data_IF_994946912167
#
_entry.id   IF_994946912167
#
_cell.length_a   1.000
_cell.length_b   1.000
_cell.length_c   1.000
_cell.angle_alpha   90.00
_cell.angle_beta   90.00
_cell.angle_gamma   90.00
#
_symmetry.space_group_name_H-M   'P 1'
#
loop_
_entity.id
_entity.type
_entity.pdbx_description
1 polymer ?
#
# COMPACT_ATOMS: atom_id res chain seq x y z
N UNK A 1 -8.20 -3.99 -6.91
CA UNK A 1 -7.11 -4.11 -5.62
C UNK A 1 -8.37 -5.43 -4.91
N UNK A 2 -7.96 -6.57 -4.68
CA UNK A 2 -8.23 -7.54 -4.45
C UNK A 2 -7.04 -8.58 -3.75
N UNK A 3 -7.15 -7.49 -2.60
CA UNK A 3 -5.36 -7.34 -2.19
C UNK A 3 -6.08 -7.92 -0.40
N UNK A 4 -7.23 -7.19 0.29
CA UNK A 4 -7.69 -7.54 1.56
C UNK A 4 -8.04 -9.05 2.09
N UNK A 5 -8.68 -9.44 1.40
CA UNK A 5 -9.47 -10.87 1.67
C UNK A 5 -8.40 -12.39 1.48
N UNK A 6 -7.57 -12.21 0.55
CA UNK A 6 -6.63 -13.14 0.25
C UNK A 6 -5.12 -12.72 1.38
N UNK A 7 -4.72 -11.96 1.52
CA UNK A 7 -3.67 -11.01 1.91
C UNK A 7 -3.75 -11.61 3.20
N UNK A 8 -4.95 -11.25 4.40
CA UNK A 8 -5.03 -11.26 5.79
C UNK A 8 -6.05 -12.56 6.03
N UNK A 9 -5.63 -12.75 7.17
CA UNK A 9 -6.64 -13.89 7.82
C UNK A 9 -7.62 -13.14 8.77
N UNK A 10 -8.87 -13.55 8.78
CA UNK A 10 -9.75 -13.55 9.45
C UNK A 10 -10.51 -11.93 8.98
N UNK A 11 -10.51 -11.39 7.62
CA UNK A 11 -11.64 -10.73 7.50
C UNK A 11 -12.65 -11.57 6.93
N UNK A 12 -14.09 -10.44 6.58
CA UNK A 12 -14.98 -10.65 6.87
C UNK A 12 -15.81 -9.53 5.70
N UNK A 13 -16.54 -9.88 4.79
CA UNK A 13 -17.34 -9.37 4.10
C UNK A 13 -18.19 -8.68 4.58
N UNK A 14 -18.58 -7.49 3.53
CA UNK A 14 -19.38 -6.58 4.41
C UNK A 14 -20.71 -6.44 4.46
N UNK A 15 -21.65 -7.51 3.79
CA UNK A 15 -22.53 -8.02 4.05
C UNK A 15 -23.28 -8.85 5.29
N UNK A 16 -24.30 -7.88 5.94
CA UNK A 16 -24.71 -8.33 7.55
C UNK A 16 -25.65 -9.59 7.28
N UNK A 17 -26.01 -10.32 5.96
CA UNK A 17 -27.02 -11.19 5.84
C UNK A 17 -25.83 -12.41 6.19
N UNK A 18 -25.01 -11.99 4.85
CA UNK A 18 -23.94 -12.79 5.20
C UNK A 18 -22.69 -13.47 6.64
N UNK A 19 -22.71 -12.16 7.27
CA UNK A 19 -21.85 -11.96 8.29
C UNK A 19 -22.96 -12.95 9.81
N UNK A 20 -23.98 -12.87 9.87
CA UNK A 20 -24.97 -13.14 10.54
C UNK A 20 -24.42 -13.05 12.32
N UNK A 21 -24.60 -14.24 12.94
CA UNK A 21 -24.25 -14.48 14.25
C UNK A 21 -22.74 -14.17 14.52
N UNK A 22 -21.56 -14.26 13.51
CA UNK A 22 -20.03 -14.36 13.61
C UNK A 22 -19.77 -13.31 15.05
N UNK A 23 -19.28 -14.34 15.70
CA UNK A 23 -18.69 -14.25 17.33
C UNK A 23 -17.19 -13.49 16.36
N UNK A 24 -16.67 -12.17 16.64
CA UNK A 24 -15.52 -11.56 16.12
C UNK A 24 -14.57 -11.45 17.38
N UNK A 25 -15.12 -11.96 18.78
CA UNK A 25 -13.92 -11.63 19.45
C UNK A 25 -12.97 -12.98 19.90
N UNK A 26 -14.29 -14.41 19.51
CA UNK A 26 -13.19 -15.34 19.14
C UNK A 26 -12.63 -16.00 18.23
N UNK A 27 -13.08 -15.02 17.14
CA UNK A 27 -12.44 -15.45 15.68
C UNK A 27 -11.82 -14.48 15.12
N UNK A 28 -10.89 -13.78 16.03
CA UNK A 28 -9.82 -12.48 15.71
C UNK A 28 -8.56 -13.34 15.38
N UNK A 29 -8.30 -13.10 14.26
CA UNK A 29 -7.32 -13.60 13.70
C UNK A 29 -5.66 -13.00 14.21
N UNK A 30 -5.59 -11.58 14.56
CA UNK A 30 -4.68 -11.08 14.60
C UNK A 30 -4.82 -10.57 16.08
N UNK A 31 -3.52 -9.78 16.57
CA UNK A 31 -3.66 -9.14 18.22
C UNK A 31 -3.62 -7.68 17.07
N UNK A 32 -3.87 -6.66 18.09
CA UNK A 32 -4.03 -5.23 18.02
C UNK A 32 -2.73 -4.79 17.13
N UNK A 33 -1.56 -5.24 17.73
CA UNK A 33 -0.44 -4.51 17.51
C UNK A 33 0.19 -5.01 15.91
N UNK A 34 -0.13 -6.13 15.59
CA UNK A 34 -0.06 -6.86 14.16
C UNK A 34 -0.71 -6.22 13.21
N UNK A 35 -2.31 -5.72 13.78
CA UNK A 35 -3.04 -5.18 12.72
C UNK A 35 -2.58 -4.12 12.55
N UNK A 36 -2.30 -2.73 13.64
CA UNK A 36 -1.66 -1.59 13.32
C UNK A 36 -0.18 -1.73 12.36
N UNK A 37 0.60 -2.57 12.54
CA UNK A 37 1.75 -2.92 11.87
C UNK A 37 1.66 -3.33 10.30
N UNK A 38 0.38 -4.38 10.37
CA UNK A 38 0.03 -4.45 8.83
C UNK A 38 -0.47 -3.00 8.09
N UNK A 39 -1.59 -2.69 8.71
CA UNK A 39 -2.52 -1.39 8.07
C UNK A 39 -1.14 -0.26 7.86
N UNK A 40 -0.51 0.23 8.45
CA UNK A 40 0.75 0.88 8.35
C UNK A 40 1.45 0.73 7.29
N UNK A 41 1.71 -0.37 6.65
CA UNK A 41 2.76 -0.88 5.29
C UNK A 41 1.75 -0.77 4.12
N UNK A 42 0.34 -1.38 4.83
CA UNK A 42 -0.60 -1.20 3.25
C UNK A 42 -1.11 0.08 3.25
N UNK A 43 -1.04 1.07 3.91
CA UNK A 43 -1.47 2.75 3.70
C UNK A 43 -0.28 3.23 3.08
N UNK A 44 0.84 3.03 3.18
CA UNK A 44 2.55 3.85 2.80
C UNK A 44 2.66 2.67 1.50
N UNK A 45 2.55 1.59 1.14
CA UNK A 45 2.15 0.78 -0.15
C UNK A 45 1.19 1.64 -1.03
N UNK A 46 0.10 1.71 -0.78
CA UNK A 46 -0.93 1.89 -1.14
C UNK A 46 -0.52 3.48 -1.99
N UNK A 47 -0.04 4.55 -1.24
CA UNK A 47 -0.12 5.93 -1.23
C UNK A 47 1.22 6.44 -2.40
N UNK A 48 2.21 4.88 -2.30
CA UNK A 48 3.24 5.01 -2.80
C UNK A 48 3.06 4.14 -4.23
N UNK A 49 2.33 3.75 -4.49
CA UNK A 49 2.01 2.59 -5.84
C UNK A 49 1.14 3.84 -6.83
N UNK A 50 1.37 3.92 -7.71
CA UNK A 50 0.57 4.47 -9.27
C UNK A 50 -0.81 3.57 -9.24
N UNK A 51 -1.55 4.91 -9.23
CA UNK A 51 -3.26 4.28 -9.12
C UNK A 51 -3.54 4.54 -10.52
N UNK A 52 -4.53 3.54 -11.17
CA UNK A 52 -4.67 3.64 -12.55
C UNK A 52 -6.02 5.00 -13.04
N UNK A 53 -6.27 5.51 -11.87
CA UNK A 53 -7.31 6.68 -12.27
C UNK A 53 -6.69 7.76 -12.40
N UNK A 54 -5.15 8.21 -11.24
CA UNK A 54 -4.63 9.27 -11.26
C UNK A 54 -3.29 9.19 -11.96
N UNK A 55 -2.92 8.04 -12.62
CA UNK A 55 -1.89 7.84 -13.63
C UNK A 55 -0.67 7.93 -12.32
N UNK A 56 -1.09 8.14 -11.65
CA UNK A 56 0.71 8.95 -10.56
C UNK A 56 -0.01 8.44 -9.16
N UNK A 57 1.38 8.28 -8.43
CA UNK A 57 0.76 7.69 -6.43
C UNK A 57 0.10 8.91 -6.11
N UNK A 58 -0.94 8.61 -5.33
CA UNK A 58 -1.77 9.70 -4.77
C UNK A 58 -0.73 10.33 -3.73
N UNK A 59 0.37 10.07 -3.06
CA UNK A 59 1.12 10.83 -2.50
C UNK A 59 1.71 12.15 -3.03
N UNK A 60 1.83 12.04 -4.80
CA UNK A 60 2.54 13.15 -5.86
C UNK A 60 1.46 13.72 -5.87
N UNK A 61 0.16 13.94 -5.74
CA UNK A 61 -1.32 14.98 -5.89
C UNK A 61 -0.90 15.98 -4.87
N UNK A 62 -0.51 17.06 -5.95
CA UNK A 62 -0.33 18.11 -5.24
C UNK A 62 0.94 18.73 -5.19
N UNK A 63 1.66 18.25 -5.86
CA UNK A 63 3.70 18.46 -6.16
C UNK A 63 2.98 18.80 -7.50
N UNK A 64 2.64 19.65 -8.37
CA UNK A 64 2.33 19.92 -9.67
C UNK A 64 3.57 19.06 -10.45
N UNK A 65 2.76 18.69 -11.61
CA UNK A 65 3.54 17.87 -13.06
C UNK A 65 4.86 17.69 -13.08
N UNK A 66 5.37 17.01 -12.61
CA UNK A 66 7.04 16.87 -12.23
C UNK A 66 7.43 15.65 -11.98
N UNK A 67 7.35 15.02 -13.48
CA UNK A 67 7.80 13.53 -13.98
C UNK A 67 8.25 12.95 -13.19
N UNK A 68 7.61 11.76 -12.38
CA UNK A 68 8.94 10.43 -12.48
C UNK A 68 8.53 9.36 -14.18
N UNK A 69 9.29 9.61 -14.91
CA UNK A 69 9.03 8.95 -16.14
C UNK A 69 10.24 7.69 -15.54
N UNK A 70 9.73 6.60 -15.16
CA UNK A 70 11.01 5.10 -14.77
C UNK A 70 10.93 4.52 -16.48
N UNK A 71 11.56 4.65 -16.84
CA UNK A 71 12.06 3.78 -17.98
C UNK A 71 12.76 2.69 -17.28
N UNK A 72 12.24 1.71 -17.88
CA UNK A 72 13.00 -0.23 -18.15
C UNK A 72 13.62 -0.56 -16.94
N UNK A 73 12.63 -1.75 -16.96
CA UNK A 73 12.88 -3.60 -16.96
C UNK A 73 12.77 -4.00 -15.52
N UNK A 74 12.03 -4.64 -15.27
CA UNK A 74 12.07 -5.80 -14.22
C UNK A 74 13.87 -6.30 -14.34
N UNK A 75 14.31 -6.60 -12.92
CA UNK A 75 14.19 -8.37 -12.48
C UNK A 75 14.92 -8.69 -11.37
N UNK A 76 14.86 -8.70 -10.21
CA UNK A 76 15.71 -9.52 -9.34
C UNK A 76 16.27 -8.73 -7.94
N UNK A 77 15.77 -9.14 -7.04
CA UNK A 77 16.71 -9.43 -6.18
C UNK A 77 17.51 -8.13 -5.15
N UNK A 78 16.74 -7.75 -3.86
CA UNK A 78 16.97 -6.82 -2.73
C UNK A 78 18.27 -6.45 -2.65
N UNK A 79 18.76 -5.45 -2.85
CA UNK A 79 19.41 -4.42 -2.14
C UNK A 79 19.14 -2.81 -2.27
N UNK A 80 19.07 -2.85 -0.63
CA UNK A 80 18.91 -1.58 -0.36
C UNK A 80 20.35 -0.56 -0.92
N UNK A 81 20.01 0.40 -1.55
CA UNK A 81 21.18 1.73 -2.15
C UNK A 81 20.94 2.72 -2.19
N UNK A 82 20.98 3.27 -1.15
CA UNK A 82 21.19 4.51 -0.86
C UNK A 82 20.63 5.69 -1.62
N UNK A 83 19.42 6.54 -0.96
CA UNK A 83 19.00 7.79 -1.24
C UNK A 83 20.56 8.80 -1.28
N UNK A 84 20.92 8.78 -2.50
CA UNK A 84 21.49 10.23 -2.75
C UNK A 84 20.84 10.79 -3.99
N UNK A 85 20.47 12.00 -3.68
CA UNK A 85 19.84 13.29 -4.35
C UNK A 85 21.06 14.32 -4.39
N UNK A 86 21.68 14.06 -5.04
CA UNK A 86 23.10 15.13 -5.60
C UNK A 86 22.27 16.24 -6.12
N UNK A 87 21.72 17.86 -5.05
CA UNK A 87 21.33 18.40 -6.36
C UNK A 87 22.68 19.07 -6.64
N UNK A 88 22.53 19.37 -8.15
CA UNK A 88 23.70 19.83 -9.33
C UNK A 88 22.53 20.81 -9.98
N UNK A 89 22.66 21.94 -9.55
CA UNK A 89 22.93 23.21 -10.58
C UNK A 89 21.21 23.68 -11.61
N UNK A 90 20.60 24.82 -10.98
CA UNK A 90 20.70 26.16 -11.65
C UNK A 90 19.62 27.18 -11.11
N UNK A 91 20.65 27.95 -10.82
CA UNK A 91 20.71 29.53 -11.00
C UNK A 91 22.02 30.22 -10.25
#
# INVERSE_FOLDING_TARGET
MQMIHDELPGTTFSNPDQRGDYDSENKAALTLRELERWLTLAVGTYHGSVHNGLLQPPAALGRGRGACRRTGRRHTRYFVRSIFCRSSGAR
#
